data_IF_506896400155
#
_entry.id   IF_506896400155
#
_cell.length_a   1.000
_cell.length_b   1.000
_cell.length_c   1.000
_cell.angle_alpha   90.00
_cell.angle_beta   90.00
_cell.angle_gamma   90.00
#
_symmetry.space_group_name_H-M   'P 1'
#
loop_
_entity.id
_entity.type
_entity.pdbx_description
1 polymer ?
#
# COMPACT_ATOMS: atom_id res chain seq x y z
N UNK A 1 25.25 -51.19 -3.64
CA UNK A 1 24.96 -49.57 -4.91
C UNK A 1 24.82 -48.62 -4.73
N UNK A 2 24.67 -47.47 -3.38
CA UNK A 2 23.73 -47.01 -2.83
C UNK A 2 24.80 -45.39 -2.64
N UNK A 3 25.83 -45.40 -2.43
CA UNK A 3 26.56 -44.47 -1.87
C UNK A 3 26.63 -43.76 -2.95
N UNK A 4 26.99 -43.78 -4.53
CA UNK A 4 27.05 -42.99 -5.46
C UNK A 4 25.37 -42.30 -5.76
N UNK A 5 24.59 -42.90 -5.59
CA UNK A 5 23.42 -42.24 -6.18
C UNK A 5 22.55 -41.12 -5.34
N UNK A 6 23.51 -41.00 -3.58
CA UNK A 6 23.49 -40.07 -2.51
C UNK A 6 24.60 -38.88 -2.81
N UNK A 7 26.20 -39.78 -2.94
CA UNK A 7 26.56 -38.64 -3.77
C UNK A 7 26.57 -37.56 -5.20
N UNK A 8 25.54 -38.00 -5.57
CA UNK A 8 25.30 -37.26 -6.89
C UNK A 8 24.33 -36.65 -6.44
N UNK A 9 23.17 -37.20 -6.24
CA UNK A 9 21.56 -36.36 -5.74
C UNK A 9 21.64 -34.87 -4.98
N UNK A 10 22.46 -34.92 -4.03
CA UNK A 10 22.72 -34.38 -2.90
C UNK A 10 23.09 -32.66 -3.53
N UNK A 11 24.39 -33.06 -4.21
CA UNK A 11 25.37 -31.77 -4.62
C UNK A 11 24.50 -31.28 -5.89
N UNK A 12 24.25 -31.65 -6.83
CA UNK A 12 22.62 -31.34 -8.22
C UNK A 12 21.47 -30.85 -7.15
N UNK A 13 21.02 -31.48 -6.49
CA UNK A 13 19.87 -30.91 -5.43
C UNK A 13 19.76 -29.33 -5.11
N UNK A 14 21.87 -29.13 -4.52
CA UNK A 14 21.79 -28.23 -4.12
C UNK A 14 22.23 -27.19 -5.22
N UNK A 15 23.32 -27.69 -6.57
CA UNK A 15 22.95 -26.52 -7.48
C UNK A 15 22.28 -25.99 -7.94
N UNK A 16 20.87 -26.85 -7.93
CA UNK A 16 19.85 -27.10 -8.56
C UNK A 16 18.91 -25.28 -7.55
N UNK A 17 18.90 -25.54 -6.30
CA UNK A 17 18.31 -25.11 -5.30
C UNK A 17 19.32 -23.52 -5.50
N UNK A 18 20.94 -23.35 -5.40
CA UNK A 18 21.12 -22.40 -5.82
C UNK A 18 20.93 -21.87 -6.88
N UNK A 19 20.61 -22.23 -7.95
CA UNK A 19 20.47 -21.23 -9.60
C UNK A 19 19.21 -20.94 -8.92
N UNK A 20 18.32 -21.79 -8.40
CA UNK A 20 16.50 -21.19 -8.11
C UNK A 20 16.82 -20.40 -6.95
N UNK A 21 17.69 -19.88 -6.34
CA UNK A 21 17.47 -18.68 -5.61
C UNK A 21 18.28 -17.63 -6.22
N UNK A 22 19.16 -17.76 -6.75
CA UNK A 22 19.80 -16.69 -7.74
C UNK A 22 18.93 -15.93 -8.79
N UNK A 23 17.96 -16.51 -9.35
CA UNK A 23 16.98 -16.20 -10.39
C UNK A 23 16.18 -15.62 -9.60
N UNK A 24 15.09 -16.17 -8.16
CA UNK A 24 14.61 -15.21 -7.17
C UNK A 24 15.13 -14.06 -6.97
N UNK A 25 16.67 -13.90 -6.62
CA UNK A 25 17.47 -12.63 -6.39
C UNK A 25 17.64 -11.84 -7.17
N UNK A 26 17.47 -12.13 -8.20
CA UNK A 26 17.93 -11.46 -9.56
C UNK A 26 16.24 -10.46 -9.99
N UNK A 27 15.20 -11.23 -10.23
CA UNK A 27 13.65 -11.13 -10.06
C UNK A 27 13.36 -10.05 -9.24
N UNK A 28 13.64 -9.84 -7.76
CA UNK A 28 13.54 -8.98 -6.68
C UNK A 28 14.35 -7.98 -6.82
N UNK A 29 15.42 -8.03 -7.32
CA UNK A 29 16.72 -6.86 -7.70
C UNK A 29 15.79 -6.01 -8.78
N UNK A 30 15.56 -6.56 -9.85
CA UNK A 30 14.77 -6.25 -10.78
C UNK A 30 13.17 -5.38 -10.14
N UNK A 31 12.65 -5.69 -9.42
CA UNK A 31 11.21 -5.25 -9.05
C UNK A 31 11.53 -4.46 -8.02
N UNK A 32 12.50 -4.20 -7.23
CA UNK A 32 12.83 -3.77 -6.01
C UNK A 32 13.53 -1.82 -7.43
N UNK A 33 14.23 -1.77 -8.34
CA UNK A 33 14.27 -1.40 -9.38
C UNK A 33 13.41 -0.38 -10.11
N UNK A 34 12.09 -1.23 -10.15
CA UNK A 34 11.18 -0.69 -11.04
C UNK A 34 10.13 0.13 -9.62
N UNK A 35 10.13 -0.08 -8.20
CA UNK A 35 9.14 0.70 -7.55
C UNK A 35 7.84 -0.55 -7.45
N UNK A 36 8.73 -1.78 -7.65
CA UNK A 36 7.48 -3.12 -7.19
C UNK A 36 7.77 -3.74 -6.18
N UNK A 37 6.77 -4.41 -5.04
CA UNK A 37 7.54 -5.23 -4.03
C UNK A 37 8.24 -6.35 -4.42
N UNK A 38 9.59 -6.44 -4.33
CA UNK A 38 10.75 -7.23 -4.25
C UNK A 38 10.81 -8.48 -3.45
N UNK A 39 9.78 -8.36 -2.45
CA UNK A 39 9.47 -10.07 -1.82
C UNK A 39 8.62 -10.61 -2.39
N UNK A 40 7.26 -9.85 -3.11
CA UNK A 40 6.65 -10.51 -3.60
C UNK A 40 7.28 -11.83 -5.23
N UNK A 41 8.18 -10.52 -5.64
CA UNK A 41 8.74 -10.92 -6.94
C UNK A 41 10.18 -11.98 -6.68
N UNK A 42 10.58 -12.06 -5.33
CA UNK A 42 11.39 -12.91 -5.07
C UNK A 42 10.80 -14.69 -5.10
N UNK A 43 9.91 -14.35 -3.79
CA UNK A 43 8.49 -15.69 -3.38
C UNK A 43 7.77 -16.07 -4.66
N UNK A 44 7.30 -15.34 -5.59
CA UNK A 44 7.01 -15.69 -6.59
C UNK A 44 7.97 -16.85 -7.55
N UNK A 45 9.23 -16.01 -7.68
CA UNK A 45 10.05 -16.48 -8.48
C UNK A 45 10.57 -17.75 -8.03
N UNK A 46 10.83 -18.02 -6.56
CA UNK A 46 11.81 -19.03 -5.95
C UNK A 46 11.18 -20.49 -6.01
N UNK A 47 9.63 -19.68 -5.92
CA UNK A 47 8.48 -20.87 -6.01
C UNK A 47 7.73 -21.69 -6.71
N UNK A 48 7.34 -20.75 -7.99
CA UNK A 48 6.73 -20.98 -9.06
C UNK A 48 7.47 -20.86 -10.16
N UNK A 49 8.14 -19.60 -10.58
CA UNK A 49 8.33 -19.62 -12.44
C UNK A 49 9.93 -20.39 -12.07
N UNK A 50 10.68 -20.59 -11.52
CA UNK A 50 12.06 -20.39 -11.14
C UNK A 50 12.85 -19.67 -11.91
N UNK A 51 14.30 -20.52 -13.33
CA UNK A 51 14.67 -19.61 -14.03
C UNK A 51 14.00 -18.79 -14.91
N UNK A 52 12.53 -18.66 -15.32
CA UNK A 52 12.04 -17.77 -15.91
C UNK A 52 11.77 -16.69 -15.10
N UNK A 53 11.16 -16.54 -13.77
CA UNK A 53 10.74 -15.39 -12.99
C UNK A 53 11.48 -13.99 -13.12
N UNK A 54 13.03 -14.11 -13.44
CA UNK A 54 13.33 -12.45 -14.08
C UNK A 54 13.01 -11.99 -15.53
N UNK A 55 12.09 -12.82 -16.10
CA UNK A 55 12.07 -12.62 -17.69
C UNK A 55 10.34 -11.73 -17.30
N UNK A 56 10.01 -12.34 -16.06
CA UNK A 56 8.36 -11.65 -15.98
C UNK A 56 8.88 -10.59 -14.95
N UNK A 57 9.33 -10.17 -14.24
CA UNK A 57 10.13 -9.24 -13.51
C UNK A 57 10.23 -8.01 -14.40
N UNK A 58 10.65 -8.45 -15.92
CA UNK A 58 11.47 -7.51 -16.93
C UNK A 58 10.01 -6.96 -17.67
N UNK A 59 8.84 -7.45 -17.65
CA UNK A 59 7.65 -7.42 -18.47
C UNK A 59 6.41 -6.62 -17.24
N UNK A 60 6.92 -6.74 -16.19
CA UNK A 60 5.56 -6.56 -14.79
C UNK A 60 6.45 -4.76 -15.16
N UNK A 61 4.70 -4.22 -15.52
CA UNK A 61 4.92 -2.62 -15.30
C UNK A 61 4.52 -2.23 -14.11
N UNK A 62 5.80 -1.29 -13.35
CA UNK A 62 5.08 -0.67 -11.89
C UNK A 62 3.59 -0.65 -11.85
N UNK A 63 2.83 -0.31 -10.60
CA UNK A 63 1.68 -0.22 -10.61
C UNK A 63 1.41 1.29 -10.84
N UNK A 64 1.59 1.50 -11.85
CA UNK A 64 1.04 3.37 -11.89
C UNK A 64 -0.69 3.32 -11.97
N UNK A 65 -0.82 2.55 -10.58
CA UNK A 65 -1.88 3.36 -9.83
C UNK A 65 -1.45 4.20 -8.94
N UNK A 66 -0.92 5.39 -9.08
CA UNK A 66 -0.77 6.05 -7.65
C UNK A 66 -2.08 6.28 -6.85
N UNK A 67 -1.72 5.92 -5.74
CA UNK A 67 -2.87 5.66 -4.53
C UNK A 67 -3.77 6.97 -5.10
N UNK A 68 -5.01 6.56 -4.64
CA UNK A 68 -6.04 7.39 -5.20
C UNK A 68 -6.00 9.17 -4.60
N UNK A 69 -5.36 9.56 -5.48
CA UNK A 69 -5.20 10.87 -5.00
C UNK A 69 -6.09 11.53 -3.97
N UNK A 70 -5.97 11.57 -3.01
CA UNK A 70 -6.75 11.99 -1.96
C UNK A 70 -7.78 13.36 -2.14
N UNK A 71 -9.15 13.21 -2.83
CA UNK A 71 -9.83 14.01 -2.91
C UNK A 71 -9.71 15.42 -2.62
N UNK A 72 -9.16 16.59 -3.50
CA UNK A 72 -8.79 18.02 -3.70
C UNK A 72 -9.95 18.54 -2.20
N UNK A 73 -10.26 18.60 -1.37
CA UNK A 73 -11.24 19.62 -0.61
C UNK A 73 -11.04 21.25 -1.55
N UNK A 74 -12.54 21.67 -1.71
CA UNK A 74 -11.91 22.92 -2.61
C UNK A 74 -11.63 24.12 -1.18
N UNK A 75 -11.35 24.79 -1.84
CA UNK A 75 -11.16 25.92 -1.20
C UNK A 75 -11.83 26.65 -0.71
N UNK A 76 -11.46 26.83 0.96
CA UNK A 76 -12.44 27.06 2.13
C UNK A 76 -13.45 26.01 2.23
N UNK A 77 -13.24 24.26 1.93
CA UNK A 77 -13.88 23.63 2.76
C UNK A 77 -13.05 22.62 3.47
N UNK A 78 -13.82 21.61 4.60
CA UNK A 78 -13.21 20.80 5.20
C UNK A 78 -13.65 19.63 5.30
N UNK A 79 -12.82 18.86 5.52
CA UNK A 79 -13.14 17.20 5.47
C UNK A 79 -13.69 16.79 6.78
N UNK A 80 -14.86 16.34 7.23
CA UNK A 80 -15.35 16.06 8.31
C UNK A 80 -15.82 14.42 8.16
N UNK A 81 -15.79 13.41 9.14
CA UNK A 81 -16.17 12.27 9.30
C UNK A 81 -17.90 12.28 10.13
N UNK A 82 -18.52 11.83 9.86
CA UNK A 82 -19.83 11.41 9.96
C UNK A 82 -19.19 10.11 11.55
N UNK A 83 -19.74 10.62 12.98
CA UNK A 83 -19.62 9.74 13.45
C UNK A 83 -20.55 8.73 13.83
N UNK A 84 -22.15 8.89 13.00
CA UNK A 84 -23.01 8.23 12.97
C UNK A 84 -22.78 6.83 11.88
N UNK A 85 -22.38 7.05 10.77
CA UNK A 85 -21.99 6.01 9.62
C UNK A 85 -20.45 6.36 8.68
N UNK A 86 -20.10 6.96 9.53
CA UNK A 86 -18.40 6.65 9.30
C UNK A 86 -18.33 7.87 7.26
N UNK A 87 -19.21 8.57 6.75
CA UNK A 87 -19.01 9.19 5.53
C UNK A 87 -18.52 10.30 5.48
N UNK A 88 -17.35 10.91 4.78
CA UNK A 88 -16.40 11.88 4.49
C UNK A 88 -17.20 12.56 4.07
N UNK A 89 -17.56 13.90 4.80
CA UNK A 89 -18.51 15.32 4.10
C UNK A 89 -17.51 16.37 3.87
N UNK A 90 -17.41 17.13 3.27
CA UNK A 90 -16.95 18.26 2.95
C UNK A 90 -18.09 19.35 3.41
N UNK A 91 -17.44 20.07 4.29
CA UNK A 91 -18.23 21.36 4.77
C UNK A 91 -17.50 22.59 4.84
N UNK A 92 -18.33 23.59 4.53
CA UNK A 92 -17.80 25.17 4.43
C UNK A 92 -17.02 25.12 5.83
N UNK A 93 -16.24 26.07 5.93
CA UNK A 93 -15.01 26.61 7.43
C UNK A 93 -15.73 27.03 8.15
N UNK A 94 -16.90 27.98 7.36
CA UNK A 94 -18.12 28.93 8.14
C UNK A 94 -19.42 28.11 9.39
N UNK A 95 -19.56 27.12 8.41
CA UNK A 95 -20.59 26.39 8.58
C UNK A 95 -20.34 26.38 10.36
N UNK A 96 -21.12 26.43 10.99
CA UNK A 96 -21.65 25.61 12.54
C UNK A 96 -22.28 24.42 12.47
N UNK A 97 -22.99 23.84 11.27
CA UNK A 97 -23.81 22.93 11.42
C UNK A 97 -23.58 22.17 9.40
N UNK A 98 -23.69 20.50 9.71
CA UNK A 98 -23.87 19.96 8.17
C UNK A 98 -24.93 19.28 8.18
N UNK A 99 -25.53 18.58 7.08
CA UNK A 99 -26.58 17.41 7.15
C UNK A 99 -25.39 16.53 6.55
N UNK A 100 -25.28 15.30 7.25
CA UNK A 100 -24.65 14.21 6.71
C UNK A 100 -25.31 13.67 5.20
N UNK A 101 -24.43 13.42 4.41
CA UNK A 101 -25.43 12.91 2.88
C UNK A 101 -25.96 11.61 2.58
N UNK A 102 -25.28 10.94 4.12
CA UNK A 102 -25.46 9.29 4.39
C UNK A 102 -26.31 9.10 4.23
N UNK A 103 -26.81 9.36 5.86
CA UNK A 103 -27.83 9.59 6.74
C UNK A 103 -28.52 10.28 7.49
N UNK A 104 -28.58 11.69 6.75
CA UNK A 104 -29.49 12.71 6.74
C UNK A 104 -29.32 13.57 8.29
N UNK A 105 -28.27 13.17 9.08
CA UNK A 105 -28.42 13.42 10.59
C UNK A 105 -27.54 14.98 10.34
N UNK A 106 -28.35 15.61 11.31
CA UNK A 106 -28.11 17.10 11.42
C UNK A 106 -27.14 17.63 12.69
N UNK A 107 -25.73 17.57 12.57
CA UNK A 107 -24.77 18.09 13.59
C UNK A 107 -24.49 18.94 13.59
N UNK A 108 -24.52 19.80 14.61
CA UNK A 108 -23.20 20.60 14.92
C UNK A 108 -21.88 20.79 14.61
N UNK A 109 -21.10 21.46 14.25
CA UNK A 109 -19.61 21.45 14.28
C UNK A 109 -19.13 22.75 14.04
N UNK A 110 -17.82 22.86 14.96
CA UNK A 110 -17.52 24.38 15.37
C UNK A 110 -16.94 25.29 14.30
N UNK A 111 -17.20 26.57 14.49
CA UNK A 111 -16.53 26.57 13.12
C UNK A 111 -15.18 27.08 13.16
N UNK A 112 -14.41 27.51 11.97
CA UNK A 112 -12.94 27.55 11.72
C UNK A 112 -12.26 28.98 12.45
N UNK A 113 -13.18 29.66 12.37
CA UNK A 113 -13.02 31.00 13.16
C UNK A 113 -13.36 31.16 14.33
N UNK A 114 -13.81 30.50 14.90
CA UNK A 114 -14.09 30.31 16.31
C UNK A 114 -13.07 29.14 16.83
N UNK A 115 -12.41 28.45 16.18
CA UNK A 115 -11.30 27.67 16.91
C UNK A 115 -9.62 28.76 16.65
N UNK A 116 -10.22 29.59 15.84
CA UNK A 116 -8.88 30.69 15.57
C UNK A 116 -8.86 31.47 16.73
N UNK A 117 -10.31 32.38 16.90
CA UNK A 117 -10.54 33.24 17.82
C UNK A 117 -10.95 32.59 19.17
N UNK A 118 -10.69 31.12 19.52
CA UNK A 118 -11.02 30.72 20.81
C UNK A 118 -9.49 31.06 21.75
N UNK A 119 -9.80 31.71 23.41
CA UNK A 119 -8.95 31.45 24.08
C UNK A 119 -8.31 30.61 24.26
N UNK A 120 -6.55 30.09 24.29
CA UNK A 120 -6.35 29.02 24.19
C UNK A 120 -6.76 28.01 25.95
N UNK A 121 -7.37 26.95 25.53
CA UNK A 121 -7.95 26.70 26.89
C UNK A 121 -7.02 26.28 27.96
N UNK A 122 -7.21 26.07 29.48
CA UNK A 122 -6.35 25.92 30.25
C UNK A 122 -5.81 24.58 30.06
N UNK A 123 -4.79 25.08 30.00
CA UNK A 123 -3.95 22.89 30.15
C UNK A 123 -3.91 21.65 31.28
N UNK A 124 -4.40 21.60 30.67
CA UNK A 124 -4.82 20.13 31.51
C UNK A 124 -3.57 18.96 31.65
#
# INVERSE_FOLDING_TARGET
MDDAFLGMGIPTLLLLIIGWLIAGAVAALIAHKRGLNPIVFFLVTAFFLGPLGPGFALLAQPDANPEPAKRKVADGRRRFVCPRCGAENDIPNEDASYNCWRCDEHRKVRPVKALVDAPAGPAE
#
